data_IF_601287156960
#
_entry.id   IF_601287156960
#
_cell.length_a   1.000
_cell.length_b   1.000
_cell.length_c   1.000
_cell.angle_alpha   90.00
_cell.angle_beta   90.00
_cell.angle_gamma   90.00
#
_symmetry.space_group_name_H-M   'P 1'
#
loop_
_entity.id
_entity.type
_entity.pdbx_description
1 polymer ?
#
# COMPACT_ATOMS: atom_id res chain seq x y z
N UNK A 1 16.71 14.20 -7.93
CA UNK A 1 15.54 13.53 -8.80
C UNK A 1 14.37 13.01 -8.24
N UNK A 2 14.98 12.71 -7.01
CA UNK A 2 14.18 12.13 -5.88
C UNK A 2 13.53 13.32 -5.17
N UNK A 3 14.16 14.14 -4.61
CA UNK A 3 14.15 15.30 -3.69
C UNK A 3 12.91 16.21 -4.71
N UNK A 4 12.16 16.15 -5.93
CA UNK A 4 11.54 16.80 -6.59
C UNK A 4 9.99 16.60 -6.04
N UNK A 5 10.06 14.92 -5.15
CA UNK A 5 8.81 14.46 -4.92
C UNK A 5 8.75 14.86 -3.44
N UNK A 6 9.36 15.56 -2.61
CA UNK A 6 9.54 15.30 -1.02
C UNK A 6 8.48 17.25 -1.06
N UNK A 7 8.19 17.68 -1.76
CA UNK A 7 7.06 18.79 -1.86
C UNK A 7 5.91 18.26 -1.78
N UNK A 8 5.43 17.05 -2.26
CA UNK A 8 4.07 16.15 -2.00
C UNK A 8 4.65 14.86 -1.08
N UNK A 9 5.19 14.79 -0.40
CA UNK A 9 5.42 13.86 0.79
C UNK A 9 4.41 14.48 1.75
N UNK A 10 3.40 13.22 2.08
CA UNK A 10 2.42 13.56 3.40
C UNK A 10 3.19 12.32 4.44
N UNK A 11 3.22 13.21 5.78
CA UNK A 11 3.70 12.27 7.06
C UNK A 11 1.77 12.02 7.63
N UNK A 12 1.53 11.11 7.65
CA UNK A 12 0.43 10.64 9.14
C UNK A 12 0.83 10.29 10.02
N UNK A 13 0.40 10.46 11.30
CA UNK A 13 0.99 10.59 12.16
C UNK A 13 0.48 8.92 12.81
N UNK A 14 1.26 8.30 13.35
CA UNK A 14 1.28 6.98 13.66
C UNK A 14 0.00 6.47 14.83
N UNK A 15 -0.60 5.72 14.21
CA UNK A 15 -1.97 5.20 14.76
C UNK A 15 -1.88 4.05 14.78
N UNK A 16 -2.39 3.12 16.23
CA UNK A 16 -2.39 1.77 16.31
C UNK A 16 -3.20 1.43 14.69
N UNK A 17 -2.82 -0.16 14.22
CA UNK A 17 -4.05 -0.24 13.19
C UNK A 17 -4.68 -0.18 13.52
N UNK A 18 -5.83 0.00 12.49
CA UNK A 18 -6.97 0.15 12.55
C UNK A 18 -7.33 -1.19 12.21
N UNK A 19 -8.93 -1.78 13.05
CA UNK A 19 -9.41 -3.13 12.70
C UNK A 19 -9.61 -3.00 11.23
N UNK A 20 -8.87 -3.32 10.33
CA UNK A 20 -8.47 -3.89 9.42
C UNK A 20 -8.88 -5.77 9.30
N UNK A 21 -10.48 -5.89 8.70
CA UNK A 21 -10.62 -7.26 8.84
C UNK A 21 -9.18 -8.50 8.93
N UNK A 22 -9.24 -9.41 9.68
CA UNK A 22 -7.51 -10.44 9.93
C UNK A 22 -7.80 -10.79 8.43
N UNK A 23 -8.66 -10.96 8.05
CA UNK A 23 -8.93 -11.93 6.62
C UNK A 23 -7.81 -11.10 5.59
N UNK A 24 -8.04 -10.30 5.39
CA UNK A 24 -7.88 -9.17 4.55
C UNK A 24 -6.76 -8.69 4.70
N UNK A 25 -5.76 -9.31 5.40
CA UNK A 25 -4.42 -9.32 5.62
C UNK A 25 -3.41 -10.85 6.06
N UNK A 26 -4.49 -11.70 6.06
CA UNK A 26 -3.99 -13.15 6.80
C UNK A 26 -3.08 -13.80 5.67
N UNK A 27 -2.80 -12.81 4.55
CA UNK A 27 -2.06 -13.16 3.36
C UNK A 27 -0.21 -12.62 3.53
N UNK A 28 -0.42 -11.48 4.70
CA UNK A 28 0.88 -10.52 4.35
C UNK A 28 1.30 -11.08 6.17
N UNK A 29 2.72 -11.56 5.96
CA UNK A 29 3.66 -11.39 7.59
C UNK A 29 3.03 -10.40 8.48
N UNK A 30 2.71 -10.72 9.91
CA UNK A 30 2.48 -10.20 10.87
C UNK A 30 2.96 -8.92 10.81
N UNK A 31 4.50 -8.65 10.86
CA UNK A 31 5.59 -7.32 10.37
C UNK A 31 5.03 -6.53 9.48
N UNK A 32 4.31 -6.63 8.19
CA UNK A 32 3.95 -5.99 6.93
C UNK A 32 2.56 -5.37 7.23
N UNK A 33 1.40 -6.04 7.82
CA UNK A 33 0.57 -5.90 7.99
C UNK A 33 -0.12 -4.13 8.34
N UNK A 34 0.29 -3.91 9.35
CA UNK A 34 0.41 -2.31 9.46
C UNK A 34 0.58 -1.20 8.17
N UNK A 35 1.82 -2.18 7.60
CA UNK A 35 1.58 -1.11 5.66
C UNK A 35 0.09 -1.25 4.94
N UNK A 36 -0.20 -1.97 5.15
CA UNK A 36 -1.74 -2.58 4.16
C UNK A 36 -2.72 -1.45 5.03
N UNK A 37 -2.58 -1.72 6.36
CA UNK A 37 -3.76 -0.92 7.25
C UNK A 37 -3.66 0.52 7.34
N UNK A 38 -2.66 0.88 7.10
CA UNK A 38 -2.12 2.54 6.92
C UNK A 38 -2.55 3.12 5.91
N UNK A 39 -2.78 2.25 4.56
CA UNK A 39 -2.99 2.33 3.36
C UNK A 39 -4.90 2.53 3.24
N UNK A 40 -5.20 1.33 3.49
CA UNK A 40 -6.62 1.32 4.20
C UNK A 40 -6.99 2.47 4.86
N UNK A 41 -6.75 2.90 6.22
CA UNK A 41 -6.96 4.08 7.20
C UNK A 41 -6.96 5.03 6.14
N UNK A 42 -5.72 5.62 5.48
CA UNK A 42 -5.61 7.13 4.59
C UNK A 42 -6.27 7.14 3.72
N UNK A 43 -7.00 5.79 3.18
CA UNK A 43 -8.07 5.96 1.87
C UNK A 43 -7.18 6.46 0.96
N UNK A 44 -5.72 5.70 0.79
CA UNK A 44 -5.12 5.78 -0.47
C UNK A 44 -5.66 4.76 -1.68
N UNK A 45 -5.78 5.28 -2.67
CA UNK A 45 -5.91 4.97 -4.16
C UNK A 45 -5.37 4.06 -4.44
N UNK A 46 -3.99 3.85 -3.93
CA UNK A 46 -2.47 2.82 -4.58
C UNK A 46 -1.94 2.88 -3.23
N UNK A 47 -1.53 1.15 -2.90
CA UNK A 47 -0.45 1.06 -1.95
C UNK A 47 0.83 0.49 -2.82
N UNK A 48 2.28 1.26 -3.15
CA UNK A 48 3.17 0.77 -4.10
C UNK A 48 4.42 0.61 -3.08
N UNK A 49 4.24 -1.00 -3.97
CA UNK A 49 5.71 -1.49 -3.55
C UNK A 49 6.42 -2.22 -4.21
N UNK A 50 8.08 -2.54 -4.40
CA UNK A 50 8.57 -3.39 -4.84
C UNK A 50 8.66 -4.81 -3.94
N UNK A 51 8.17 -4.90 -3.17
CA UNK A 51 8.18 -5.83 -1.87
C UNK A 51 7.62 -7.19 -2.72
N UNK A 52 8.31 -8.02 -3.87
CA UNK A 52 7.05 -9.11 -4.15
C UNK A 52 7.41 -10.05 -3.02
N UNK A 53 8.09 -10.33 -2.24
CA UNK A 53 8.33 -11.51 -1.33
C UNK A 53 7.11 -11.78 -0.74
N UNK A 54 6.60 -10.68 -0.19
CA UNK A 54 5.48 -10.21 1.02
C UNK A 54 4.58 -9.62 0.10
N UNK A 55 5.17 -8.73 -0.72
CA UNK A 55 3.51 -8.49 -0.82
C UNK A 55 2.50 -8.87 -2.29
N UNK A 56 3.84 -9.46 -3.17
CA UNK A 56 3.60 -10.18 -4.11
C UNK A 56 2.16 -10.90 -4.86
N UNK A 57 1.25 -11.20 -3.39
CA UNK A 57 -0.02 -12.26 -3.52
C UNK A 57 -1.22 -10.94 -3.37
N UNK A 58 -0.56 -9.52 -3.46
CA UNK A 58 -1.92 -8.49 -3.14
C UNK A 58 -1.49 -7.87 -4.75
N UNK A 59 -0.54 -8.07 -5.41
CA UNK A 59 -0.91 -7.11 -6.88
C UNK A 59 -1.67 -7.07 -8.02
N UNK A 60 -2.17 -6.19 -8.12
CA UNK A 60 -3.78 -6.08 -8.75
C UNK A 60 -4.86 -6.24 -7.87
N UNK A 61 -4.63 -6.92 -6.73
CA UNK A 61 -6.13 -6.54 -5.88
C UNK A 61 -6.21 -5.49 -4.56
N UNK A 62 -7.44 -5.56 -4.97
CA UNK A 62 -7.65 -4.34 -4.04
C UNK A 62 -8.37 -4.34 -2.65
N UNK A 63 -7.82 -4.02 -1.14
CA UNK A 63 -8.10 -4.22 -0.10
C UNK A 63 -8.96 -2.99 0.71
N UNK A 64 -10.08 -2.68 0.61
CA UNK A 64 -11.00 -1.83 1.44
C UNK A 64 -10.46 -0.10 0.60
N UNK A 65 -10.92 -0.27 -1.02
CA UNK A 65 -10.11 0.59 -1.76
C UNK A 65 -8.93 1.02 -2.46
N UNK A 66 -8.18 0.65 -1.15
CA UNK A 66 -6.27 0.46 -1.60
C UNK A 66 -6.09 -0.47 -2.47
N UNK A 67 -5.58 -0.33 -3.90
CA UNK A 67 -4.83 -1.49 -4.55
C UNK A 67 -3.29 -1.36 -4.39
N UNK A 68 -3.14 -2.80 -4.09
CA UNK A 68 -1.50 -2.93 -4.48
C UNK A 68 -0.77 -3.36 -5.60
N UNK A 69 0.04 -2.25 -5.73
CA UNK A 69 0.45 -2.26 -7.03
C UNK A 69 2.36 -2.31 -6.97
N UNK A 70 3.20 -2.56 -8.02
CA UNK A 70 4.27 -2.77 -8.13
C UNK A 70 4.55 -1.42 -8.84
N UNK A 71 5.83 -0.78 -8.61
CA UNK A 71 5.96 0.78 -9.09
C UNK A 71 5.83 0.20 -10.83
N UNK A 72 6.15 -0.99 -11.59
CA UNK A 72 5.71 -0.72 -13.01
C UNK A 72 4.31 -1.17 -13.05
N UNK A 73 3.52 -1.71 -12.53
CA UNK A 73 2.41 -1.78 -12.86
C UNK A 73 1.25 -0.43 -12.59
N UNK A 74 1.75 0.41 -10.97
CA UNK A 74 0.98 1.57 -11.02
C UNK A 74 1.56 2.76 -12.48
N UNK A 75 2.66 2.29 -13.05
CA UNK A 75 3.39 3.30 -13.96
C UNK A 75 2.18 3.14 -15.30
N UNK A 76 2.66 1.63 -15.58
CA UNK A 76 1.22 1.13 -16.67
C UNK A 76 -0.08 1.50 -16.86
N UNK A 77 -0.35 2.04 -15.36
CA UNK A 77 -1.55 2.15 -14.91
C UNK A 77 -2.22 3.47 -15.20
N UNK A 78 -1.35 4.73 -14.76
CA UNK A 78 -1.01 6.23 -14.85
C UNK A 78 -0.52 6.56 -15.98
N UNK A 79 0.22 5.78 -16.98
CA UNK A 79 0.68 6.58 -18.19
C UNK A 79 0.46 5.84 -19.59
N UNK A 80 -0.46 4.74 -19.48
CA UNK A 80 -1.09 4.14 -20.85
C UNK A 80 -2.07 4.21 -21.43
#
# INVERSE_FOLDING_TARGET
>A
MLDALLPHLRLAAAAPPAAVPAYEQAWLPEKDRPVLAAAIRLRCDALVTGDRTHFGAGYGRSFDGAMVHSPRSLAERLFA
#
